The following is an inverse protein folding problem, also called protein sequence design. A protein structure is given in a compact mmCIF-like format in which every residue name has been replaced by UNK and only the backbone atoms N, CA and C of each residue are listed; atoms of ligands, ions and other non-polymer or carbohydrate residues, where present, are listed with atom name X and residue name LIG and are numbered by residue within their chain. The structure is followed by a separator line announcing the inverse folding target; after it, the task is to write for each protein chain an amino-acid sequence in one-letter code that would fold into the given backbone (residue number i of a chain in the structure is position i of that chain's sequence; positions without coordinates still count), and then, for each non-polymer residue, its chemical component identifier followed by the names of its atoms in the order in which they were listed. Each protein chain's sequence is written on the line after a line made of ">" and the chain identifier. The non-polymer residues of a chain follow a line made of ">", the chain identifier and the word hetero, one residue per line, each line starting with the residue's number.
data_IF_206155281835
#
_entry.id   IF_206155281835
#
_cell.length_a   1.000
_cell.length_b   1.000
_cell.length_c   1.000
_cell.angle_alpha   90.00
_cell.angle_beta   90.00
_cell.angle_gamma   90.00
#
_symmetry.space_group_name_H-M   'P 1'
#
loop_
_entity.id
_entity.type
_entity.pdbx_description
1 polymer ?
#
# COMPACT_ATOMS: atom_id res chain seq x y z
N UNK A 1 10.41 21.33 -6.89
CA UNK A 1 11.20 20.72 -6.05
C UNK A 1 11.22 19.21 -5.75
N UNK A 2 12.27 18.46 -6.12
CA UNK A 2 12.71 17.05 -6.37
C UNK A 2 11.95 16.77 -4.61
N UNK A 3 11.72 16.22 -3.60
CA UNK A 3 11.54 15.62 -2.66
C UNK A 3 12.21 14.38 -2.66
N UNK A 4 13.34 15.01 -1.91
CA UNK A 4 14.31 13.41 -1.75
C UNK A 4 13.73 12.56 -0.68
N UNK A 5 13.10 11.70 -0.75
CA UNK A 5 12.86 10.63 0.25
C UNK A 5 13.97 9.83 1.08
N UNK A 6 14.51 10.23 2.52
CA UNK A 6 15.15 10.08 3.21
C UNK A 6 14.48 8.73 3.94
N UNK A 7 15.02 7.42 3.14
CA UNK A 7 15.19 5.89 4.09
C UNK A 7 16.25 5.84 4.68
N UNK A 8 16.08 4.88 6.07
CA UNK A 8 16.92 4.42 6.67
C UNK A 8 17.51 3.14 6.02
N UNK A 9 19.14 2.78 7.18
CA UNK A 9 19.67 1.59 6.48
C UNK A 9 19.17 0.35 6.18
N UNK A 10 17.98 0.29 6.55
CA UNK A 10 17.69 -1.10 5.93
C UNK A 10 15.85 -1.26 5.62
N UNK A 11 15.72 -1.47 4.31
CA UNK A 11 14.58 -0.84 3.43
C UNK A 11 14.03 -2.15 3.65
N UNK A 12 12.20 -2.41 4.14
CA UNK A 12 11.06 -3.64 3.76
C UNK A 12 10.98 -2.93 2.80
N UNK A 13 10.17 -3.37 1.78
CA UNK A 13 9.37 -3.81 0.68
C UNK A 13 8.63 -4.49 0.56
N UNK A 14 6.95 -3.95 0.07
CA UNK A 14 5.58 -4.02 0.40
C UNK A 14 4.99 -3.69 -1.26
N UNK A 15 4.76 -5.03 -1.90
CA UNK A 15 3.71 -4.96 -3.07
C UNK A 15 2.06 -4.20 -2.50
N UNK A 16 0.85 -4.72 -3.19
CA UNK A 16 -0.36 -4.12 -3.25
C UNK A 16 -1.04 -4.45 -2.14
N UNK A 17 -1.50 -3.57 -1.30
CA UNK A 17 -2.51 -3.66 0.12
C UNK A 17 -3.55 -3.71 -0.16
N UNK A 18 -4.25 -3.47 -1.23
CA UNK A 18 -5.98 -3.72 -1.54
C UNK A 18 -6.35 -3.04 -0.17
N UNK A 19 -6.28 -2.24 0.23
CA UNK A 19 -6.80 -1.77 1.77
C UNK A 19 -6.70 -2.99 3.14
N UNK A 20 -6.08 -3.86 3.31
CA UNK A 20 -6.03 -4.88 4.06
C UNK A 20 -5.24 -4.49 4.81
N UNK A 21 -5.80 -3.52 6.32
CA UNK A 21 -5.75 -3.01 7.40
C UNK A 21 -4.56 -4.20 7.94
N UNK A 22 -4.63 -5.37 8.30
CA UNK A 22 -4.27 -6.20 9.18
C UNK A 22 -2.96 -7.16 8.58
N UNK A 23 -2.84 -7.12 7.14
CA UNK A 23 -1.71 -7.35 6.34
C UNK A 23 -0.66 -5.88 6.78
N UNK A 24 -1.29 -4.85 6.41
CA UNK A 24 -0.21 -3.76 7.23
C UNK A 24 0.08 -3.64 8.17
N UNK A 25 -0.22 -4.04 9.22
CA UNK A 25 0.09 -4.41 10.03
C UNK A 25 1.18 -5.38 10.25
N UNK A 26 0.88 -6.52 10.12
CA UNK A 26 2.29 -7.47 10.13
C UNK A 26 3.33 -7.50 8.99
N UNK A 27 3.04 -6.27 8.17
CA UNK A 27 3.93 -5.99 6.86
C UNK A 27 4.78 -4.59 7.74
N UNK A 28 4.23 -4.46 9.15
CA UNK A 28 5.10 -3.74 9.25
C UNK A 28 6.23 -4.21 10.60
N UNK A 29 5.71 -5.09 11.50
CA UNK A 29 5.99 -5.91 12.34
C UNK A 29 7.13 -6.89 11.95
N UNK A 30 6.93 -7.47 10.61
CA UNK A 30 7.58 -8.88 10.23
C UNK A 30 9.32 -7.89 9.54
N UNK A 31 9.18 -6.88 9.12
CA UNK A 31 10.47 -6.47 8.17
C UNK A 31 11.07 -5.52 9.81
N UNK A 32 10.37 -4.70 10.86
CA UNK A 32 10.99 -4.05 12.16
C UNK A 32 11.99 -5.37 12.55
N UNK A 33 10.96 -6.60 13.10
CA UNK A 33 12.08 -7.70 13.56
C UNK A 33 12.97 -8.13 13.51
N UNK A 34 13.29 -7.80 12.30
CA UNK A 34 14.47 -8.03 10.90
C UNK A 34 15.42 -6.49 10.90
N UNK A 35 14.98 -5.71 11.90
CA UNK A 35 15.97 -4.25 11.43
C UNK A 35 15.74 -3.33 10.61
N UNK A 36 14.79 -3.74 9.45
CA UNK A 36 14.00 -2.36 8.99
C UNK A 36 13.28 -1.40 9.41
N UNK A 37 14.03 -0.30 9.34
CA UNK A 37 13.73 1.33 9.61
C UNK A 37 13.03 2.20 8.96
N UNK A 38 12.69 1.52 7.62
CA UNK A 38 11.48 2.07 6.68
C UNK A 38 10.91 1.03 6.11
N UNK A 39 10.14 1.43 5.34
CA UNK A 39 8.93 0.43 4.76
C UNK A 39 8.35 0.75 3.60
N UNK A 40 8.72 0.52 2.46
CA UNK A 40 8.30 1.26 0.89
C UNK A 40 6.87 0.45 0.49
N UNK A 41 6.00 1.15 0.30
CA UNK A 41 4.88 0.37 -0.96
C UNK A 41 5.19 0.87 -1.89
N UNK A 42 5.96 -0.67 -2.87
CA UNK A 42 5.63 -0.53 -4.23
C UNK A 42 4.39 -0.35 -5.43
N UNK A 43 3.34 -0.73 -4.71
CA UNK A 43 2.30 -0.93 -5.32
C UNK A 43 1.26 -0.11 -5.02
N UNK A 44 -0.04 -0.28 -4.97
CA UNK A 44 -1.43 0.34 -4.96
C UNK A 44 -1.70 0.57 -3.71
N UNK A 45 -1.92 1.68 -2.68
CA UNK A 45 -2.85 2.06 -1.69
C UNK A 45 -3.94 1.99 -1.82
N UNK A 46 -4.77 1.64 -2.25
CA UNK A 46 -6.11 1.64 -2.82
C UNK A 46 -6.58 0.50 -2.64
N UNK A 47 -7.94 0.67 -2.60
CA UNK A 47 -8.98 -0.61 -2.01
C UNK A 47 -9.21 -1.06 -3.21
N UNK A 48 -9.57 -2.33 -3.67
CA UNK A 48 -9.97 -3.14 -4.53
C UNK A 48 -11.48 -3.50 -3.88
N UNK A 49 -12.19 -2.45 -4.61
CA UNK A 49 -13.67 -2.49 -4.56
C UNK A 49 -14.45 -3.06 -5.34
N UNK A 50 -15.19 -4.02 -5.20
CA UNK A 50 -15.71 -5.01 -6.28
C UNK A 50 -17.15 -4.36 -6.89
N UNK A 51 -17.53 -2.92 -6.27
CA UNK A 51 -19.00 -2.36 -6.78
C UNK A 51 -20.44 -3.05 -6.22
N UNK A 52 -20.97 -2.84 -6.13
CA UNK A 52 -22.20 -3.45 -6.65
C UNK A 52 -22.89 -3.15 -8.16
N UNK A 53 -23.17 -4.03 -8.65
CA UNK A 53 -23.57 -3.93 -10.26
C UNK A 53 -24.16 -2.23 -10.19
N UNK A 54 -24.85 -1.86 -9.44
CA UNK A 54 -25.18 -0.40 -9.35
C UNK A 54 -24.33 0.82 -9.92
N UNK A 55 -23.34 0.64 -9.24
CA UNK A 55 -22.31 1.86 -8.80
C UNK A 55 -21.09 1.13 -10.33
N UNK A 56 -21.04 0.19 -11.09
CA UNK A 56 -20.32 0.05 -12.30
C UNK A 56 -21.34 0.62 -13.30
N UNK A 57 -22.59 0.61 -13.15
CA UNK A 57 -23.33 0.79 -14.24
C UNK A 57 -23.50 2.23 -14.64
N UNK A 58 -23.41 3.14 -13.27
CA UNK A 58 -23.80 4.90 -13.34
C UNK A 58 -22.50 5.35 -14.15
N UNK A 59 -21.22 4.68 -14.65
CA UNK A 59 -20.23 5.09 -15.67
C UNK A 59 -19.20 6.17 -15.08
N UNK A 60 -19.35 6.25 -13.59
CA UNK A 60 -18.58 7.14 -12.33
C UNK A 60 -16.99 6.76 -12.90
N UNK A 61 -16.51 5.88 -13.04
CA UNK A 61 -15.22 5.12 -13.41
C UNK A 61 -14.62 4.99 -14.45
N UNK A 62 -15.07 5.60 -15.60
CA UNK A 62 -14.29 5.90 -16.99
C UNK A 62 -13.11 7.37 -16.42
N UNK A 63 -12.13 6.72 -16.17
CA UNK A 63 -10.91 6.83 -16.86
C UNK A 63 -10.01 6.37 -17.48
#
# INVERSE_FOLDING_TARGET
>A
MNDIVQLGDQVGLIGDVHGDTRFLHDAVVTPTSRGCNSLVQLGDFGMIWRGTRSEIQSGLWRL
#
